data_IF_843627630003
#
_entry.id   IF_843627630003
#
_cell.length_a   1.000
_cell.length_b   1.000
_cell.length_c   1.000
_cell.angle_alpha   90.00
_cell.angle_beta   90.00
_cell.angle_gamma   90.00
#
_symmetry.space_group_name_H-M   'P 1'
#
loop_
_entity.id
_entity.type
_entity.pdbx_description
1 polymer ?
#
# COMPACT_ATOMS: atom_id res chain seq x y z
N UNK A 1 13.03 -46.27 -28.43
CA UNK A 1 13.59 -44.73 -28.63
C UNK A 1 12.26 -44.06 -28.54
N UNK A 2 10.91 -44.28 -28.98
CA UNK A 2 9.87 -43.88 -28.91
C UNK A 2 9.09 -43.51 -27.70
N UNK A 3 9.48 -44.03 -26.94
CA UNK A 3 8.46 -44.65 -25.64
C UNK A 3 8.77 -43.37 -24.13
N UNK A 4 9.91 -43.47 -24.22
CA UNK A 4 10.79 -42.34 -23.33
C UNK A 4 10.85 -40.99 -23.63
N UNK A 5 10.72 -40.55 -24.65
CA UNK A 5 10.17 -39.02 -25.15
C UNK A 5 9.31 -38.82 -24.64
N UNK A 6 7.74 -39.65 -25.28
CA UNK A 6 6.95 -39.58 -24.69
C UNK A 6 6.15 -39.37 -23.30
N UNK A 7 7.23 -40.26 -22.58
CA UNK A 7 7.15 -40.33 -20.81
C UNK A 7 7.42 -38.82 -20.35
N UNK A 8 8.84 -37.68 -20.61
CA UNK A 8 9.52 -36.84 -20.41
C UNK A 8 8.26 -35.61 -20.93
N UNK A 9 7.56 -35.71 -22.10
CA UNK A 9 6.44 -34.56 -22.50
C UNK A 9 5.22 -34.48 -21.41
N UNK A 10 5.10 -35.74 -21.13
CA UNK A 10 3.95 -35.60 -20.42
C UNK A 10 4.44 -35.49 -18.74
N UNK A 11 5.41 -36.02 -18.19
CA UNK A 11 6.18 -35.22 -17.03
C UNK A 11 5.74 -34.08 -17.01
N UNK A 12 6.44 -33.08 -18.04
CA UNK A 12 6.23 -31.67 -18.61
C UNK A 12 4.89 -30.79 -18.30
N UNK A 13 4.32 -31.80 -18.56
CA UNK A 13 2.93 -31.24 -18.83
C UNK A 13 2.21 -31.12 -17.29
N UNK A 14 2.84 -31.97 -16.19
CA UNK A 14 1.96 -32.06 -15.07
C UNK A 14 2.63 -30.50 -13.84
N UNK A 15 3.79 -30.02 -14.53
CA UNK A 15 3.82 -28.69 -13.27
C UNK A 15 3.85 -27.20 -13.67
N UNK A 16 2.32 -27.23 -14.38
CA UNK A 16 1.67 -26.13 -14.99
C UNK A 16 0.76 -25.71 -13.49
N UNK A 17 1.20 -25.87 -12.26
CA UNK A 17 0.34 -25.56 -11.07
C UNK A 17 0.17 -23.77 -11.86
N UNK A 18 -1.09 -23.67 -12.28
CA UNK A 18 -1.95 -22.25 -12.50
C UNK A 18 -1.98 -22.24 -10.96
N UNK A 19 -0.81 -21.20 -10.27
CA UNK A 19 -1.46 -20.99 -9.53
C UNK A 19 -2.36 -19.65 -9.73
N UNK A 20 -3.57 -20.10 -9.67
CA UNK A 20 -4.91 -19.28 -9.99
C UNK A 20 -4.40 -17.72 -8.87
N UNK A 21 -4.58 -16.49 -9.45
CA UNK A 21 -4.72 -15.41 -8.59
C UNK A 21 -6.03 -15.74 -7.73
N UNK A 22 -5.81 -15.64 -6.57
CA UNK A 22 -7.28 -16.03 -6.12
C UNK A 22 -7.90 -14.82 -5.82
N UNK A 23 -9.20 -15.43 -6.81
CA UNK A 23 -10.35 -13.55 -6.86
C UNK A 23 -10.49 -12.60 -5.39
N UNK A 24 -9.80 -11.83 -6.01
CA UNK A 24 -9.39 -10.21 -5.33
C UNK A 24 -10.87 -9.63 -5.42
N UNK A 25 -11.44 -10.28 -4.90
CA UNK A 25 -12.70 -9.38 -4.68
C UNK A 25 -13.07 -7.63 -4.06
N UNK A 26 -12.39 -7.40 -3.29
CA UNK A 26 -11.55 -6.38 -2.53
C UNK A 26 -11.78 -5.11 -3.70
N UNK A 27 -12.13 -3.97 -2.96
CA UNK A 27 -12.06 -2.91 -3.89
C UNK A 27 -11.67 -1.32 -3.15
N UNK A 28 -10.90 -0.73 -3.58
CA UNK A 28 -10.71 0.48 -3.39
C UNK A 28 -10.60 1.40 -4.45
N UNK A 29 -11.22 2.73 -4.11
CA UNK A 29 -11.79 4.02 -5.03
C UNK A 29 -11.77 5.35 -4.27
N UNK A 30 -10.65 6.09 -4.89
CA UNK A 30 -10.54 7.27 -4.01
C UNK A 30 -10.32 8.36 -5.23
N UNK A 31 -10.28 9.04 -4.87
CA UNK A 31 -9.70 10.79 -6.17
C UNK A 31 -8.48 11.44 -5.15
N UNK A 32 -7.72 11.11 -5.91
CA UNK A 32 -6.18 11.78 -5.71
C UNK A 32 -5.89 12.82 -6.38
N UNK A 33 -6.05 14.14 -5.67
CA UNK A 33 -5.63 15.47 -6.43
C UNK A 33 -6.65 15.25 -7.98
N UNK A 34 -8.16 14.87 -7.65
CA UNK A 34 -8.81 15.16 -8.35
C UNK A 34 -9.08 13.98 -9.42
N UNK A 35 -8.30 12.94 -9.54
CA UNK A 35 -7.61 12.03 -10.42
C UNK A 35 -8.32 11.18 -9.52
N UNK A 36 -9.34 9.59 -10.52
CA UNK A 36 -9.35 8.89 -9.99
C UNK A 36 -8.90 7.67 -9.83
N UNK A 37 -8.18 6.84 -8.73
CA UNK A 37 -7.45 5.95 -8.08
C UNK A 37 -8.93 4.49 -7.90
N UNK A 38 -8.23 3.73 -8.67
CA UNK A 38 -9.36 2.38 -8.46
C UNK A 38 -8.21 1.12 -8.65
N UNK A 39 -8.84 0.77 -7.52
CA UNK A 39 -7.36 -0.88 -7.38
C UNK A 39 -7.84 -1.72 -6.32
N UNK A 40 -7.66 -3.06 -6.40
CA UNK A 40 -8.24 -3.86 -5.29
C UNK A 40 -7.41 -4.11 -4.48
N UNK A 41 -7.20 -3.44 -3.09
CA UNK A 41 -6.40 -3.85 -1.97
C UNK A 41 -6.50 -5.14 -1.85
N UNK A 42 -4.63 -5.62 -1.25
CA UNK A 42 -5.00 -6.38 -0.45
C UNK A 42 -4.58 -6.65 1.01
N UNK A 43 -5.48 -7.67 1.79
CA UNK A 43 -5.02 -7.08 3.06
C UNK A 43 -3.28 -8.38 3.29
N UNK A 44 -2.83 -7.54 4.47
CA UNK A 44 -1.73 -8.10 4.70
C UNK A 44 -1.48 -8.28 6.30
N UNK A 45 -1.16 -9.33 6.74
CA UNK A 45 -0.76 -9.77 8.09
C UNK A 45 0.97 -9.72 8.97
N UNK A 46 1.17 -8.84 8.97
CA UNK A 46 2.52 -9.33 9.54
C UNK A 46 2.97 -9.19 11.07
N UNK A 47 3.23 -10.24 11.81
CA UNK A 47 3.13 -10.10 13.45
C UNK A 47 1.81 -10.01 14.07
N UNK A 48 1.93 -9.96 15.40
CA UNK A 48 0.78 -9.30 15.39
C UNK A 48 -0.29 -7.94 15.12
N UNK A 49 0.52 -7.37 13.94
CA UNK A 49 -0.21 -5.96 14.02
C UNK A 49 -0.84 -6.29 12.80
N UNK A 50 -2.43 -5.57 12.09
CA UNK A 50 -2.95 -5.47 11.45
C UNK A 50 -2.67 -4.64 10.07
N UNK A 51 -2.91 -4.70 9.25
CA UNK A 51 -2.47 -3.62 7.70
C UNK A 51 -3.43 -4.14 6.39
N UNK A 52 -3.81 -2.90 6.08
CA UNK A 52 -4.22 -3.16 4.56
C UNK A 52 -3.53 -2.19 3.82
N UNK A 53 -3.00 -2.89 2.55
CA UNK A 53 -2.34 -2.33 1.32
C UNK A 53 -3.44 -2.28 0.23
N UNK A 54 -3.36 -1.12 -0.47
CA UNK A 54 -4.60 -0.27 -1.34
C UNK A 54 -3.20 -0.46 -2.81
N UNK A 55 -2.27 -1.52 -3.37
CA UNK A 55 -1.72 -1.32 -4.32
C UNK A 55 -2.48 -0.57 -5.61
N UNK A 56 -2.06 -0.09 -6.35
CA UNK A 56 -2.80 0.10 -7.90
C UNK A 56 -2.17 -0.52 -9.00
N UNK A 57 -3.54 -0.64 -9.90
CA UNK A 57 -3.01 -2.10 -11.04
C UNK A 57 -1.81 -1.65 -11.93
N UNK A 58 -1.27 -0.63 -11.97
CA UNK A 58 -0.01 -0.35 -12.66
C UNK A 58 1.04 0.21 -11.22
N UNK A 59 2.21 -0.45 -11.17
CA UNK A 59 3.02 -0.44 -9.89
C UNK A 59 3.76 1.03 -10.10
N UNK A 60 3.47 1.95 -10.30
CA UNK A 60 3.84 3.49 -10.81
C UNK A 60 3.02 4.25 -9.15
N UNK A 61 1.88 3.66 -8.84
CA UNK A 61 1.49 3.96 -7.38
C UNK A 61 0.48 3.41 -6.79
N UNK A 62 0.74 3.63 -5.26
CA UNK A 62 0.40 2.73 -3.74
C UNK A 62 -0.18 3.82 -2.79
N UNK A 63 -1.09 3.39 -2.41
CA UNK A 63 -2.22 3.35 -1.35
C UNK A 63 -1.82 2.79 -0.20
N UNK A 64 -1.42 2.80 1.16
CA UNK A 64 -1.48 1.89 2.02
C UNK A 64 -2.41 2.60 3.12
N UNK A 65 -2.79 1.78 3.40
CA UNK A 65 -3.43 2.28 5.04
C UNK A 65 -2.87 1.40 6.28
N UNK A 66 -2.75 1.83 7.08
CA UNK A 66 -2.61 0.63 8.15
C UNK A 66 -3.03 1.40 9.16
N UNK A 67 -4.26 0.08 9.88
CA UNK A 67 -4.90 0.41 11.22
C UNK A 67 -4.51 -0.32 12.03
N UNK A 68 -4.69 0.32 13.43
CA UNK A 68 -4.04 -0.36 15.00
C UNK A 68 -4.78 0.23 16.10
N UNK A 69 -4.27 -0.49 16.85
CA UNK A 69 -3.94 -0.28 18.50
C UNK A 69 -3.46 -0.63 19.18
N UNK A 70 -3.65 0.53 20.15
CA UNK A 70 -1.80 0.83 21.25
C UNK A 70 -2.12 -0.56 21.98
N UNK A 71 -3.31 -1.20 21.48
CA UNK A 71 -2.87 -2.43 22.81
C UNK A 71 -2.63 -3.72 22.00
N UNK A 72 -1.79 -3.21 20.31
CA UNK A 72 -1.82 -4.52 19.61
C UNK A 72 -2.92 -5.99 19.33
N UNK A 73 -4.09 -5.07 19.46
CA UNK A 73 -4.89 -6.65 18.82
C UNK A 73 -4.44 -6.26 17.54
N UNK A 74 -4.90 -7.62 16.62
CA UNK A 74 -4.76 -7.52 15.30
C UNK A 74 -6.63 -7.83 14.49
N UNK A 75 -7.58 -7.24 15.49
CA UNK A 75 -8.88 -7.21 14.96
C UNK A 75 -9.13 -5.72 14.80
N UNK A 76 -9.65 -5.74 13.38
CA UNK A 76 -10.17 -4.97 13.03
C UNK A 76 -11.31 -4.47 13.56
N UNK A 77 -12.02 -3.55 13.90
CA UNK A 77 -13.64 -3.18 14.77
C UNK A 77 -14.40 -2.17 13.57
N UNK A 78 -15.47 -2.54 13.54
CA UNK A 78 -16.58 -1.18 13.09
C UNK A 78 -16.56 0.16 13.97
N UNK A 79 -16.21 1.04 13.37
CA UNK A 79 -15.56 2.44 14.38
C UNK A 79 -15.01 3.35 13.23
N UNK A 80 -14.65 4.51 14.02
CA UNK A 80 -14.10 5.49 13.82
C UNK A 80 -12.68 5.34 14.04
N UNK A 81 -11.59 5.77 13.52
CA UNK A 81 -10.24 5.47 13.79
C UNK A 81 -10.22 6.68 13.43
N UNK A 82 -8.95 7.59 14.55
CA UNK A 82 -8.49 8.35 13.98
C UNK A 82 -7.12 8.59 13.32
N UNK A 83 -7.30 9.40 11.80
CA UNK A 83 -5.78 9.14 11.03
C UNK A 83 -4.61 10.13 11.90
N UNK A 84 -3.48 9.59 12.24
CA UNK A 84 -2.65 10.14 12.44
C UNK A 84 -1.32 10.59 11.92
N UNK A 85 -0.31 11.34 12.50
CA UNK A 85 0.88 11.44 11.12
C UNK A 85 1.82 10.43 11.59
N UNK A 86 2.12 9.90 10.05
CA UNK A 86 2.77 9.06 9.91
C UNK A 86 4.22 8.92 10.42
N UNK A 87 4.83 9.64 10.79
CA UNK A 87 6.30 9.55 10.95
C UNK A 87 5.88 10.10 12.61
N UNK A 88 4.90 9.82 13.30
CA UNK A 88 4.97 10.51 14.89
C UNK A 88 3.65 9.66 15.62
N UNK A 89 3.34 8.71 15.48
CA UNK A 89 2.11 7.63 15.37
C UNK A 89 1.89 7.56 16.74
N UNK A 90 3.12 6.87 17.97
CA UNK A 90 3.60 7.33 18.81
C UNK A 90 3.33 7.81 20.07
N UNK A 91 3.13 9.30 19.57
CA UNK A 91 3.26 10.35 21.05
C UNK A 91 2.34 9.76 21.88
N UNK A 92 3.01 10.86 22.79
CA UNK A 92 1.79 10.35 23.95
C UNK A 92 0.24 11.61 23.87
N UNK A 93 0.29 12.31 23.12
CA UNK A 93 -0.79 12.79 22.66
C UNK A 93 -1.46 12.43 21.53
N UNK A 94 -1.15 11.76 20.96
CA UNK A 94 -2.28 10.41 20.29
C UNK A 94 -2.80 9.41 21.23
N UNK A 95 -1.85 8.95 21.89
CA UNK A 95 -2.18 8.07 23.05
C UNK A 95 -3.28 8.42 23.58
N UNK A 96 -3.33 9.71 24.16
CA UNK A 96 -3.97 10.48 25.34
C UNK A 96 -5.26 10.89 24.17
N UNK A 97 -5.76 11.16 22.99
CA UNK A 97 -6.80 10.78 22.20
C UNK A 97 -7.35 9.97 22.09
N UNK A 98 -6.55 8.84 21.86
CA UNK A 98 -7.10 7.47 21.70
C UNK A 98 -7.77 6.48 23.22
N UNK A 99 -6.91 6.96 24.61
CA UNK A 99 -7.47 6.28 25.87
C UNK A 99 -8.61 7.18 26.29
N UNK A 100 -8.85 8.51 25.49
CA UNK A 100 -10.63 8.92 26.27
C UNK A 100 -11.31 8.27 25.13
N UNK A 101 -11.29 7.25 24.48
CA UNK A 101 -12.40 6.06 24.15
C UNK A 101 -13.29 6.89 23.02
N UNK A 102 -13.18 8.03 22.69
CA UNK A 102 -13.61 8.09 21.30
C UNK A 102 -13.49 7.67 19.81
N UNK A 103 -12.65 6.48 19.43
CA UNK A 103 -11.78 6.08 18.42
C UNK A 103 -11.90 4.41 18.82
N UNK A 104 -11.81 3.85 17.92
CA UNK A 104 -11.49 2.05 17.86
C UNK A 104 -10.37 1.88 17.46
N UNK A 105 -9.44 2.74 17.22
CA UNK A 105 -8.04 2.82 17.21
C UNK A 105 -7.59 4.15 16.55
N UNK A 106 -6.20 4.27 15.54
CA UNK A 106 -5.39 4.84 15.20
C UNK A 106 -5.06 4.00 13.46
N UNK A 107 -5.27 5.13 12.79
CA UNK A 107 -4.98 5.08 11.11
C UNK A 107 -4.20 5.89 10.33
N UNK A 108 -3.01 4.96 9.47
CA UNK A 108 -1.51 6.17 8.98
C UNK A 108 -1.97 5.64 7.38
N UNK A 109 -1.79 6.89 6.89
CA UNK A 109 -2.15 6.84 5.46
C UNK A 109 -1.34 7.18 4.71
N UNK A 110 -0.54 6.89 3.62
CA UNK A 110 0.58 6.65 2.67
C UNK A 110 0.35 6.37 0.96
N UNK A 111 0.47 7.27 0.28
CA UNK A 111 0.61 7.52 -1.01
C UNK A 111 2.13 7.35 -1.40
N UNK A 112 2.02 6.76 -2.91
CA UNK A 112 3.54 6.82 -3.39
C UNK A 112 3.07 6.99 -5.29
N UNK A 113 3.46 7.92 -5.60
CA UNK A 113 3.50 7.97 -7.11
C UNK A 113 4.91 8.15 -7.81
N UNK A 114 5.30 7.45 -8.72
CA UNK A 114 6.53 7.15 -9.28
C UNK A 114 6.36 8.20 -10.45
N UNK A 115 6.43 9.28 -10.39
CA UNK A 115 6.84 10.80 -11.31
C UNK A 115 7.73 10.42 -12.58
N UNK A 116 9.20 9.70 -12.39
CA UNK A 116 9.81 9.51 -13.19
C UNK A 116 9.75 7.89 -13.34
N UNK A 117 10.08 7.35 -14.59
CA UNK A 117 10.23 5.99 -14.80
C UNK A 117 11.79 5.99 -15.37
N UNK A 118 12.36 4.69 -15.15
CA UNK A 118 11.81 3.63 -14.18
C UNK A 118 12.07 3.66 -12.43
N UNK A 119 11.27 3.55 -11.61
CA UNK A 119 11.56 4.45 -10.32
C UNK A 119 12.46 4.94 -10.21
N UNK A 120 12.92 6.37 -10.45
CA UNK A 120 13.67 6.93 -10.71
C UNK A 120 13.65 8.30 -9.79
N UNK A 121 12.71 9.48 -9.90
CA UNK A 121 11.63 9.58 -9.02
C UNK A 121 10.53 9.47 -8.69
N UNK A 122 9.82 10.04 -7.67
CA UNK A 122 9.06 9.65 -6.90
C UNK A 122 7.73 11.22 -5.89
N UNK A 123 6.51 10.96 -6.12
CA UNK A 123 5.82 11.84 -5.41
C UNK A 123 5.45 11.16 -3.85
N UNK A 124 5.34 11.17 -3.17
CA UNK A 124 5.19 10.74 -1.55
C UNK A 124 4.05 11.55 -0.88
N UNK A 125 3.00 11.15 -0.28
CA UNK A 125 2.27 11.95 0.80
C UNK A 125 2.66 10.93 1.86
N UNK A 126 2.10 11.49 2.87
CA UNK A 126 1.84 10.95 4.60
C UNK A 126 0.87 11.55 5.46
N UNK A 127 0.17 10.67 5.83
CA UNK A 127 -0.84 11.55 6.89
C UNK A 127 -0.63 12.65 7.77
N UNK A 128 -0.73 13.20 8.47
CA UNK A 128 -0.53 14.17 9.41
C UNK A 128 -2.05 13.94 10.67
N UNK A 129 -1.41 14.64 11.99
CA UNK A 129 -2.74 14.76 13.10
C UNK A 129 -3.38 16.30 12.77
N UNK A 130 -4.08 15.97 11.52
CA UNK A 130 -5.17 16.87 11.37
C UNK A 130 -6.62 17.10 11.76
N UNK A 131 -7.01 15.79 12.90
CA UNK A 131 -8.24 15.93 13.22
C UNK A 131 -9.11 15.03 11.80
N UNK A 132 -8.10 14.46 11.33
CA UNK A 132 -9.37 13.24 9.60
C UNK A 132 -9.57 12.14 10.23
N UNK A 133 -10.49 11.36 10.05
CA UNK A 133 -11.16 10.49 10.66
C UNK A 133 -11.38 9.05 9.39
N UNK A 134 -11.15 7.83 9.88
CA UNK A 134 -11.66 7.02 8.53
C UNK A 134 -12.93 5.91 9.19
N UNK A 135 -13.97 6.25 8.69
CA UNK A 135 -15.18 5.28 9.51
C UNK A 135 -15.20 4.31 8.84
N UNK A 136 -15.06 2.90 9.62
CA UNK A 136 -15.14 1.37 9.35
C UNK A 136 -16.59 1.29 9.80
N UNK A 137 -17.20 0.49 8.87
CA UNK A 137 -18.32 -0.40 9.20
C UNK A 137 -18.34 -1.67 8.35
N UNK A 138 -18.65 -3.11 8.98
CA UNK A 138 -19.35 -4.32 8.34
C UNK A 138 -20.78 -3.95 7.54
N UNK A 139 -20.02 -4.56 6.05
CA UNK A 139 -21.48 -4.93 4.88
C UNK A 139 -22.24 -6.01 5.58
N UNK A 140 -23.01 -6.21 4.71
CA UNK A 140 -24.12 -7.45 5.05
C UNK A 140 -24.00 -8.54 4.58
N UNK A 141 -23.21 -8.46 3.52
CA UNK A 141 -22.28 -9.50 3.22
C UNK A 141 -21.10 -10.12 3.78
N UNK A 142 -20.51 -9.44 5.03
CA UNK A 142 -19.40 -10.02 5.43
C UNK A 142 -18.36 -9.15 4.97
N UNK A 143 -18.13 -8.09 4.41
CA UNK A 143 -17.34 -7.27 3.95
C UNK A 143 -17.21 -6.20 5.04
N UNK A 144 -15.68 -5.54 4.97
CA UNK A 144 -15.49 -4.77 5.85
C UNK A 144 -15.43 -3.25 5.04
N UNK A 145 -16.18 -2.27 5.17
CA UNK A 145 -16.01 -0.78 4.39
C UNK A 145 -15.40 0.25 5.11
N UNK A 146 -14.87 0.95 4.59
CA UNK A 146 -13.72 2.04 5.23
C UNK A 146 -14.32 3.02 4.14
N UNK A 147 -14.76 4.69 4.93
CA UNK A 147 -14.70 5.62 3.98
C UNK A 147 -14.01 6.80 4.75
N UNK A 148 -13.25 7.28 3.71
CA UNK A 148 -12.15 8.35 3.87
C UNK A 148 -11.90 9.38 3.13
N UNK A 149 -11.48 10.70 4.02
CA UNK A 149 -10.73 11.95 2.99
C UNK A 149 -9.93 12.50 3.77
N UNK A 150 -9.01 12.53 3.12
CA UNK A 150 -7.53 13.65 4.17
C UNK A 150 -7.18 14.04 2.83
N UNK A 151 -6.06 14.70 3.53
CA UNK A 151 -4.95 15.77 3.29
C UNK A 151 -3.26 14.81 3.70
N UNK A 152 -2.81 14.62 2.37
CA UNK A 152 -1.13 13.96 2.79
C UNK A 152 -0.35 15.09 2.72
N UNK A 153 1.04 15.56 3.71
CA UNK A 153 2.22 15.73 3.20
C UNK A 153 2.82 15.17 2.13
N UNK A 154 2.88 16.01 1.05
CA UNK A 154 3.41 15.92 -0.51
C UNK A 154 4.79 15.99 -0.06
N UNK A 155 5.59 15.20 -0.47
CA UNK A 155 7.09 15.27 -0.85
C UNK A 155 7.94 14.83 -2.20
N UNK A 156 8.28 15.38 -2.52
CA UNK A 156 9.49 14.63 -3.83
C UNK A 156 10.57 13.86 -3.63
N UNK A 157 11.06 13.30 -3.74
CA UNK A 157 12.11 12.33 -3.83
C UNK A 157 12.87 11.95 -5.14
N UNK A 158 14.15 11.97 -5.24
CA UNK A 158 14.95 11.78 -6.47
C UNK A 158 16.33 10.86 -6.18
N UNK A 159 16.67 9.37 -7.70
CA UNK A 159 17.32 9.02 -6.95
C UNK A 159 18.64 9.65 -6.41
N UNK A 160 19.51 9.52 -5.42
CA UNK A 160 21.02 10.10 -5.83
C UNK A 160 21.84 9.70 -7.35
N UNK A 161 22.61 9.98 -7.56
CA UNK A 161 23.40 10.07 -9.06
C UNK A 161 24.45 9.02 -8.14
N UNK A 162 24.98 8.52 -7.05
CA UNK A 162 25.79 7.53 -6.92
C UNK A 162 24.91 5.93 -6.97
N UNK A 163 23.76 6.53 -6.22
CA UNK A 163 23.43 4.76 -6.67
C UNK A 163 22.77 4.23 -8.10
N UNK A 164 22.62 5.40 -8.63
CA UNK A 164 22.91 4.86 -10.28
C UNK A 164 24.08 4.41 -10.90
N UNK A 165 24.90 5.50 -10.53
CA UNK A 165 26.56 5.00 -10.99
C UNK A 165 27.11 3.65 -10.55
N UNK A 166 26.84 3.66 -9.01
CA UNK A 166 27.35 2.30 -8.88
C UNK A 166 26.47 1.09 -9.06
N UNK A 167 25.57 1.15 -9.25
CA UNK A 167 24.30 0.22 -9.39
C UNK A 167 24.12 0.14 -11.04
N UNK A 168 24.72 0.72 -12.18
CA UNK A 168 24.71 0.51 -13.52
C UNK A 168 23.50 -0.01 -13.81
N UNK A 169 23.20 -0.83 -14.93
CA UNK A 169 22.31 -1.34 -16.09
C UNK A 169 21.87 -2.25 -14.71
N UNK A 170 22.05 -2.82 -13.73
CA UNK A 170 21.45 -4.08 -12.67
C UNK A 170 21.23 -3.46 -11.69
N UNK A 171 21.01 -2.15 -11.59
CA UNK A 171 20.28 -1.15 -10.95
C UNK A 171 18.57 -1.01 -11.73
N UNK A 172 18.83 -0.65 -12.94
CA UNK A 172 17.63 -0.26 -13.24
C UNK A 172 16.90 -1.69 -13.84
N UNK A 173 17.78 -2.93 -13.98
CA UNK A 173 16.80 -4.61 -14.32
C UNK A 173 16.19 -4.44 -13.33
N UNK A 174 16.42 -4.27 -12.30
CA UNK A 174 15.64 -4.81 -10.85
C UNK A 174 15.04 -4.15 -10.32
N UNK A 175 14.89 -2.44 -10.92
CA UNK A 175 13.62 -1.70 -10.72
C UNK A 175 12.79 -2.25 -11.70
N UNK A 176 12.77 -2.81 -12.87
CA UNK A 176 11.89 -2.89 -13.86
C UNK A 176 11.22 -4.49 -13.33
N UNK A 177 12.33 -5.80 -12.94
CA UNK A 177 11.35 -6.87 -12.17
C UNK A 177 10.92 -6.74 -11.08
N UNK A 178 11.32 -5.49 -10.36
CA UNK A 178 10.06 -4.92 -9.24
C UNK A 178 8.76 -4.73 -9.36
N UNK A 179 9.00 -3.95 -10.97
CA UNK A 179 7.35 -3.27 -10.44
C UNK A 179 6.88 -4.64 -11.96
N UNK A 180 7.46 -5.62 -12.75
CA UNK A 180 6.77 -6.93 -12.95
C UNK A 180 6.14 -7.94 -11.96
N UNK A 181 6.98 -7.95 -10.38
CA UNK A 181 6.46 -8.53 -10.08
C UNK A 181 5.26 -7.94 -9.18
N UNK A 182 5.46 -6.53 -8.42
CA UNK A 182 4.40 -5.81 -7.92
C UNK A 182 2.89 -6.29 -9.02
N UNK A 183 3.02 -5.79 -10.45
CA UNK A 183 2.11 -6.21 -11.68
C UNK A 183 1.23 -7.39 -11.43
N UNK A 184 2.56 -8.45 -11.26
CA UNK A 184 1.86 -9.94 -11.39
C UNK A 184 1.28 -10.41 -9.81
N UNK A 185 1.48 -9.55 -8.90
CA UNK A 185 1.15 -9.95 -7.86
C UNK A 185 0.27 -9.74 -7.09
N UNK A 186 0.29 -8.09 -7.54
CA UNK A 186 -0.46 -7.33 -6.76
C UNK A 186 0.11 -6.78 -5.64
N UNK A 187 1.27 -7.38 -4.86
CA UNK A 187 2.19 -6.75 -3.60
C UNK A 187 2.79 -6.09 -4.69
N UNK A 188 2.80 -4.85 -3.35
CA UNK A 188 4.13 -3.66 -3.27
C UNK A 188 5.74 -3.79 -2.99
N UNK A 189 6.20 -4.12 -4.23
CA UNK A 189 7.65 -5.25 -4.07
C UNK A 189 8.67 -3.35 -4.48
N UNK A 190 9.01 -3.03 -3.23
CA UNK A 190 9.94 -1.80 -2.74
C UNK A 190 9.08 0.04 -3.97
N UNK A 191 8.80 -0.10 -3.96
CA UNK A 191 7.68 1.10 -4.31
C UNK A 191 8.13 2.44 -3.68
N UNK A 192 8.71 1.83 -2.12
CA UNK A 192 9.11 2.76 -1.50
C UNK A 192 10.51 3.43 -1.19
N UNK A 193 11.01 5.09 -1.73
CA UNK A 193 11.83 5.91 -1.61
C UNK A 193 12.89 5.74 -0.33
N UNK A 194 11.95 5.76 0.82
CA UNK A 194 12.86 5.84 2.09
C UNK A 194 13.90 4.69 2.29
N UNK A 195 15.21 5.09 2.86
CA UNK A 195 15.95 3.89 2.83
C UNK A 195 16.56 3.42 1.77
N UNK A 196 16.13 3.77 0.22
CA UNK A 196 16.47 2.89 -1.19
C UNK A 196 17.26 3.78 -1.88
N UNK A 197 18.14 4.61 -1.02
CA UNK A 197 19.42 5.41 -2.38
C UNK A 197 18.57 6.58 -2.82
N UNK A 198 17.60 6.83 -2.37
CA UNK A 198 16.61 8.48 -2.68
C UNK A 198 17.60 9.05 -1.78
N UNK A 199 16.86 10.45 -2.60
CA UNK A 199 17.13 11.93 -1.52
C UNK A 199 15.50 12.98 -1.65
N UNK A 200 15.20 13.33 -0.13
CA UNK A 200 14.08 13.83 -0.65
C UNK A 200 14.47 15.44 -1.10
N UNK A 201 13.59 15.70 -1.79
CA UNK A 201 13.65 17.28 -1.99
C UNK A 201 13.43 17.96 -1.15
N UNK A 202 13.20 19.41 -1.69
CA UNK A 202 13.22 20.68 -0.67
C UNK A 202 11.50 21.14 -0.89
N UNK A 203 11.10 20.34 -2.65
CA UNK A 203 10.12 20.72 -3.13
C UNK A 203 8.34 19.92 -2.01
N UNK A 204 7.49 20.41 -1.69
CA UNK A 204 7.14 19.85 -1.00
C UNK A 204 5.70 20.21 -1.58
N UNK A 205 4.24 19.73 -0.84
CA UNK A 205 3.25 20.30 -1.38
C UNK A 205 2.08 19.33 -0.61
N UNK A 206 0.61 19.20 -1.04
CA UNK A 206 -0.68 18.92 -0.30
C UNK A 206 -0.70 18.02 -0.99
N UNK A 207 -1.27 16.49 -0.96
CA UNK A 207 -2.01 15.53 -1.79
C UNK A 207 -3.10 15.30 -0.77
N UNK A 208 -4.48 15.54 -2.01
CA UNK A 208 -5.82 15.84 -1.71
C UNK A 208 -6.56 14.50 -1.57
N UNK A 209 -7.15 13.60 -0.59
CA UNK A 209 -7.56 12.38 -0.86
C UNK A 209 -9.36 12.80 -1.06
N UNK A 210 -10.04 12.53 -1.59
CA UNK A 210 -11.58 13.07 -1.67
C UNK A 210 -12.49 11.34 -2.25
N UNK A 211 -13.34 11.44 -1.44
CA UNK A 211 -14.62 10.26 -1.88
C UNK A 211 -13.64 8.49 -1.42
N UNK A 212 -13.24 8.58 -0.67
CA UNK A 212 -12.20 7.17 -0.32
C UNK A 212 -13.06 6.28 -0.04
N UNK A 213 -13.18 5.09 -0.73
CA UNK A 213 -14.13 4.32 -0.42
C UNK A 213 -13.50 3.02 -0.42
N UNK A 214 -13.07 1.93 0.96
CA UNK A 214 -12.34 0.52 0.51
C UNK A 214 -13.30 -0.62 1.40
N UNK A 215 -13.80 -1.52 0.26
CA UNK A 215 -14.34 -2.38 0.86
C UNK A 215 -13.01 -3.89 0.97
N UNK A 216 -13.24 -4.84 1.91
CA UNK A 216 -11.78 -5.75 2.12
C UNK A 216 -12.87 -7.01 2.73
N UNK A 217 -12.35 -8.06 2.46
CA UNK A 217 -12.43 -9.19 3.28
C UNK A 217 -11.98 -9.57 3.46
N UNK A 218 -12.67 -9.98 5.10
CA UNK A 218 -12.43 -10.32 6.37
C UNK A 218 -11.71 -11.53 6.74
N UNK A 219 -12.33 -12.78 5.80
CA UNK A 219 -12.35 -13.84 5.86
C UNK A 219 -12.38 -14.70 4.43
#
# INVERSE_FOLDING_TARGET
MLKTTFLLAICLSMTMVVFGQVANDNTLTVQIDGSEFTTQPRRIRIGNAFWITANAIKPDKSLRMWFGTFDRSDILEPGTYMVVDFDKSDSKEIRKKYDAGSYKGIALIKYVEETRTPRMEYHVGKSRDNDETIDVKMGPDGFLEATFSGKLAGSYWKERGSATVFGGMGRLMNKMEDKVVTKATGYDSDIDPEGNGYKKQPKTDEIVLTNGKARLKIK
#
